data_IF_946321691773
#
_entry.id   IF_946321691773
#
_cell.length_a   1.000
_cell.length_b   1.000
_cell.length_c   1.000
_cell.angle_alpha   90.00
_cell.angle_beta   90.00
_cell.angle_gamma   90.00
#
_symmetry.space_group_name_H-M   'P 1'
#
loop_
_entity.id
_entity.type
_entity.pdbx_description
1 polymer ?
#
# COMPACT_ATOMS: atom_id res chain seq x y z
N UNK A 1 -16.43 -59.27 18.90
CA UNK A 1 -15.89 -58.21 18.21
C UNK A 1 -16.22 -56.89 19.03
N UNK A 2 -15.37 -56.17 19.27
CA UNK A 2 -16.32 -55.09 19.67
C UNK A 2 -15.96 -54.09 18.77
N UNK A 3 -16.66 -52.99 18.10
CA UNK A 3 -16.65 -52.59 17.15
C UNK A 3 -17.14 -50.90 17.96
N UNK A 4 -15.66 -50.50 18.21
CA UNK A 4 -15.70 -49.03 18.66
C UNK A 4 -16.27 -48.34 17.55
N UNK A 5 -17.23 -47.44 18.33
CA UNK A 5 -17.98 -46.18 17.36
C UNK A 5 -17.29 -45.72 16.67
N UNK A 6 -16.71 -45.51 15.41
CA UNK A 6 -15.97 -44.18 14.99
C UNK A 6 -16.19 -43.04 15.69
N UNK A 7 -14.75 -42.55 16.75
CA UNK A 7 -15.13 -40.56 16.79
C UNK A 7 -15.70 -39.81 16.15
N UNK A 8 -16.65 -39.40 15.84
CA UNK A 8 -17.53 -38.43 15.36
C UNK A 8 -16.46 -37.13 15.17
N UNK A 9 -15.55 -37.05 13.94
CA UNK A 9 -14.87 -36.00 13.47
C UNK A 9 -15.42 -34.60 14.28
N UNK A 10 -14.83 -33.70 14.90
CA UNK A 10 -15.65 -32.38 15.24
C UNK A 10 -15.41 -31.59 14.07
N UNK A 11 -16.86 -31.05 13.30
CA UNK A 11 -16.35 -30.69 12.00
C UNK A 11 -16.65 -28.84 12.52
N UNK A 12 -16.77 -28.56 13.80
CA UNK A 12 -17.41 -27.32 14.70
C UNK A 12 -16.59 -26.81 15.33
N UNK A 13 -15.59 -26.90 15.20
CA UNK A 13 -14.58 -26.60 16.52
C UNK A 13 -13.91 -25.29 16.16
N UNK A 14 -14.23 -24.48 14.38
CA UNK A 14 -14.12 -23.87 13.87
C UNK A 14 -15.00 -22.75 13.76
N UNK A 15 -16.01 -23.20 13.58
CA UNK A 15 -17.57 -22.40 13.78
C UNK A 15 -17.69 -21.18 14.64
N UNK A 16 -17.88 -22.08 15.76
CA UNK A 16 -17.87 -21.53 17.17
C UNK A 16 -16.99 -19.77 17.24
N UNK A 17 -16.34 -20.04 16.41
CA UNK A 17 -14.55 -19.03 17.10
C UNK A 17 -15.13 -17.61 16.39
N UNK A 18 -16.08 -17.49 15.17
CA UNK A 18 -16.17 -16.31 14.37
C UNK A 18 -17.12 -15.64 14.64
N UNK A 19 -18.29 -16.06 15.59
CA UNK A 19 -19.26 -14.95 15.96
C UNK A 19 -18.97 -14.30 17.15
N UNK A 20 -18.63 -13.56 16.84
CA UNK A 20 -18.08 -11.86 17.78
C UNK A 20 -16.88 -11.27 18.88
N UNK A 21 -16.00 -11.74 17.68
CA UNK A 21 -14.68 -11.21 17.95
C UNK A 21 -14.71 -9.90 17.30
N UNK A 22 -14.71 -9.24 18.68
CA UNK A 22 -14.49 -7.98 18.67
C UNK A 22 -12.51 -7.47 18.12
N UNK A 23 -12.43 -6.67 17.50
CA UNK A 23 -11.37 -5.97 17.21
C UNK A 23 -10.14 -6.32 17.95
N UNK A 24 -9.24 -7.03 18.04
CA UNK A 24 -8.24 -7.10 18.58
C UNK A 24 -6.91 -6.37 18.22
N UNK A 25 -6.57 -5.30 18.91
CA UNK A 25 -5.08 -5.06 18.72
C UNK A 25 -4.04 -5.03 18.80
N UNK A 26 -4.02 -6.56 19.80
CA UNK A 26 -3.10 -7.26 19.95
C UNK A 26 -2.71 -8.20 18.71
N UNK A 27 -3.59 -8.93 18.41
CA UNK A 27 -3.66 -9.43 17.07
C UNK A 27 -2.86 -8.62 16.12
N UNK A 28 -3.37 -7.48 15.88
CA UNK A 28 -2.53 -6.40 14.74
C UNK A 28 -1.31 -5.93 15.11
N UNK A 29 -0.76 -5.73 16.05
CA UNK A 29 0.61 -5.45 17.01
C UNK A 29 1.48 -6.82 16.63
N UNK A 30 0.79 -8.06 17.08
CA UNK A 30 1.47 -8.79 16.31
C UNK A 30 1.79 -9.53 14.43
N UNK A 31 0.87 -9.39 13.89
CA UNK A 31 1.07 -8.77 12.48
C UNK A 31 1.88 -7.76 11.77
N UNK A 32 1.79 -6.54 12.66
CA UNK A 32 2.86 -5.96 12.21
C UNK A 32 4.70 -6.14 12.59
N UNK A 33 4.14 -7.43 13.36
CA UNK A 33 5.92 -8.09 13.55
C UNK A 33 6.30 -8.47 12.82
N UNK A 34 5.91 -9.42 11.57
CA UNK A 34 6.05 -9.76 10.26
C UNK A 34 6.55 -8.83 9.75
N UNK A 35 5.87 -7.48 9.62
CA UNK A 35 6.60 -6.48 8.74
C UNK A 35 7.59 -5.99 9.11
N UNK A 36 8.07 -6.01 10.68
CA UNK A 36 9.74 -5.09 11.06
C UNK A 36 10.74 -5.56 10.65
N UNK A 37 10.91 -6.57 9.88
CA UNK A 37 12.42 -6.91 8.79
C UNK A 37 12.29 -6.07 7.67
N UNK A 38 10.90 -5.86 7.13
CA UNK A 38 10.53 -5.09 5.98
C UNK A 38 10.40 -3.36 6.00
N UNK A 39 11.23 -2.37 7.08
CA UNK A 39 10.67 -1.11 7.82
C UNK A 39 11.85 -0.39 6.91
N UNK A 40 12.62 -0.97 6.27
CA UNK A 40 13.68 0.16 5.51
C UNK A 40 12.78 0.23 4.11
N UNK A 41 12.00 -0.56 3.40
CA UNK A 41 11.63 -1.22 2.46
C UNK A 41 9.72 -0.22 2.49
N UNK A 42 9.26 -0.20 3.60
CA UNK A 42 7.96 0.41 4.24
C UNK A 42 8.25 2.27 4.26
N UNK A 43 9.85 2.23 4.58
CA UNK A 43 9.69 3.64 5.17
C UNK A 43 10.19 4.33 4.04
N UNK A 44 10.88 3.97 2.26
CA UNK A 44 11.12 4.48 1.35
C UNK A 44 9.89 4.39 0.81
N UNK A 45 8.86 3.27 0.85
CA UNK A 45 7.65 3.62 0.35
C UNK A 45 6.68 4.73 0.80
N UNK A 46 7.13 5.02 2.38
CA UNK A 46 6.19 6.25 2.71
C UNK A 46 6.77 7.86 2.25
N UNK A 47 8.26 7.54 1.68
CA UNK A 47 8.70 8.56 1.31
C UNK A 47 7.95 9.11 -0.26
N UNK A 48 8.12 7.98 -0.77
CA UNK A 48 7.92 7.72 -2.03
C UNK A 48 6.20 8.09 -2.60
N UNK A 49 5.50 8.21 -1.51
CA UNK A 49 4.12 8.29 -1.32
C UNK A 49 3.65 9.67 -1.37
N UNK A 50 4.54 10.12 -0.06
CA UNK A 50 4.82 11.54 0.10
C UNK A 50 4.95 12.54 -1.03
N UNK A 51 6.19 12.05 -1.57
CA UNK A 51 6.72 12.94 -2.90
C UNK A 51 5.63 13.11 -4.36
N UNK A 52 4.78 11.51 -4.22
CA UNK A 52 3.63 11.72 -4.97
C UNK A 52 2.71 12.34 -5.04
N UNK A 53 2.68 12.89 -3.76
CA UNK A 53 1.41 13.39 -3.19
C UNK A 53 1.66 14.78 -3.29
N UNK A 54 2.60 15.22 -3.17
CA UNK A 54 3.63 16.59 -3.24
C UNK A 54 3.40 17.00 -4.97
N UNK A 55 3.41 16.04 -5.75
CA UNK A 55 3.28 15.44 -7.33
C UNK A 55 1.93 15.76 -7.97
N UNK A 56 0.78 15.59 -7.11
CA UNK A 56 0.08 15.55 -7.44
C UNK A 56 -0.63 16.70 -7.30
N UNK A 57 -0.19 17.42 -6.23
CA UNK A 57 -1.40 18.44 -5.61
C UNK A 57 -0.49 19.74 -6.19
N UNK A 58 1.07 19.89 -6.60
CA UNK A 58 1.56 21.39 -7.21
C UNK A 58 1.05 20.94 -8.73
N UNK A 59 0.93 20.02 -9.93
CA UNK A 59 0.43 19.36 -11.03
C UNK A 59 -0.71 20.97 -11.33
N UNK A 60 -1.79 20.65 -10.54
CA UNK A 60 -3.27 21.65 -11.11
C UNK A 60 -2.77 23.11 -10.83
N UNK A 61 -1.85 22.94 -10.29
CA UNK A 61 -1.46 24.51 -9.46
C UNK A 61 -0.87 25.31 -10.65
N UNK A 62 -0.13 24.57 -11.72
CA UNK A 62 0.34 24.60 -12.80
C UNK A 62 -0.53 25.64 -14.11
N UNK A 63 -1.64 24.65 -14.02
CA UNK A 63 -2.65 25.02 -15.01
C UNK A 63 -3.55 26.35 -14.55
N UNK A 64 -4.05 26.14 -13.71
CA UNK A 64 -4.89 27.21 -13.14
C UNK A 64 -4.07 28.54 -12.43
N UNK A 65 -3.16 28.59 -12.24
CA UNK A 65 -1.88 30.19 -11.57
C UNK A 65 -1.23 30.29 -12.88
N UNK A 66 -0.42 29.50 -13.63
CA UNK A 66 0.90 29.71 -14.47
C UNK A 66 0.34 30.21 -15.86
N UNK A 67 -1.03 29.32 -16.24
CA UNK A 67 -1.48 29.41 -17.66
C UNK A 67 -2.36 30.62 -17.77
N UNK A 68 -3.77 29.90 -17.17
CA UNK A 68 -4.99 30.77 -16.60
C UNK A 68 -4.90 32.18 -16.11
N UNK A 69 -4.65 32.40 -14.93
CA UNK A 69 -4.18 33.52 -14.22
C UNK A 69 -3.32 34.02 -14.84
N UNK A 70 -2.36 34.31 -15.03
CA UNK A 70 -0.56 34.54 -15.51
C UNK A 70 -1.03 34.68 -16.95
N UNK A 71 -1.30 34.39 -18.00
CA UNK A 71 -1.24 34.26 -19.18
C UNK A 71 -2.37 34.90 -20.27
N UNK A 72 -3.69 34.44 -19.68
CA UNK A 72 -4.65 34.39 -20.30
C UNK A 72 -5.74 35.50 -19.94
N UNK A 73 -5.38 36.37 -18.48
CA UNK A 73 -6.26 37.00 -17.74
C UNK A 73 -5.24 38.19 -17.44
N UNK A 74 -4.58 38.50 -18.69
CA UNK A 74 -3.77 40.07 -17.94
C UNK A 74 -3.86 41.04 -17.27
N UNK A 75 -4.69 40.60 -16.28
CA UNK A 75 -5.71 41.91 -15.33
C UNK A 75 -5.28 41.86 -13.82
N UNK A 76 -4.81 43.04 -13.73
CA UNK A 76 -3.79 43.97 -12.62
C UNK A 76 -3.60 43.05 -11.00
N UNK A 77 -2.52 42.44 -10.60
CA UNK A 77 -2.18 42.28 -9.21
C UNK A 77 -2.57 41.79 -8.59
N UNK A 78 -2.91 40.27 -9.21
CA UNK A 78 -3.29 39.40 -8.09
C UNK A 78 -1.65 38.67 -7.80
N UNK A 79 -0.96 39.14 -7.05
CA UNK A 79 0.14 37.99 -6.92
C UNK A 79 -0.63 36.95 -5.56
N UNK A 80 -1.15 35.90 -6.28
CA UNK A 80 -1.69 35.09 -5.44
C UNK A 80 -0.57 34.35 -5.14
N UNK A 81 -0.31 33.41 -4.43
CA UNK A 81 0.60 32.80 -4.00
C UNK A 81 0.75 31.15 -4.55
N UNK A 82 1.87 31.65 -5.71
CA UNK A 82 1.54 30.24 -6.66
C UNK A 82 2.55 29.17 -6.21
N UNK A 83 2.78 29.33 -5.18
CA UNK A 83 4.63 28.31 -4.23
C UNK A 83 5.73 28.86 -5.12
N UNK A 84 6.04 29.11 -6.00
CA UNK A 84 7.23 29.53 -6.81
C UNK A 84 7.14 28.96 -8.03
N UNK A 85 5.87 28.44 -8.72
CA UNK A 85 5.84 28.07 -9.96
C UNK A 85 6.20 28.79 -11.04
N UNK A 86 5.65 30.10 -11.24
CA UNK A 86 5.64 31.25 -11.80
C UNK A 86 7.18 30.93 -12.17
N UNK A 87 8.10 31.63 -10.97
CA UNK A 87 9.47 31.39 -11.04
C UNK A 87 10.46 30.56 -11.54
N UNK A 88 9.53 29.69 -11.18
CA UNK A 88 10.65 28.05 -11.79
C UNK A 88 10.23 27.61 -13.34
N UNK A 89 8.88 28.51 -14.05
CA UNK A 89 8.36 28.50 -15.48
C UNK A 89 9.27 29.33 -16.04
N UNK A 90 9.38 30.22 -15.73
CA UNK A 90 10.13 31.77 -16.18
C UNK A 90 11.47 31.61 -16.45
N UNK A 91 12.27 30.52 -15.11
CA UNK A 91 13.68 30.07 -15.31
C UNK A 91 14.16 29.36 -16.33
N UNK A 92 12.87 27.88 -16.57
CA UNK A 92 12.97 27.54 -17.47
C UNK A 92 12.78 27.80 -18.71
N UNK A 93 11.75 28.25 -19.14
CA UNK A 93 11.55 29.17 -20.11
C UNK A 93 12.71 29.52 -20.75
N UNK A 94 13.58 30.82 -19.62
CA UNK A 94 15.09 31.48 -20.10
C UNK A 94 15.97 30.68 -20.42
N UNK A 95 16.19 29.25 -19.69
CA UNK A 95 17.37 28.72 -19.80
C UNK A 95 17.07 27.51 -21.35
N UNK A 96 15.87 27.32 -21.55
CA UNK A 96 15.22 26.52 -23.04
C UNK A 96 15.02 27.28 -23.76
N UNK A 97 14.98 29.08 -24.11
CA UNK A 97 15.17 29.52 -25.16
C UNK A 97 13.73 28.88 -25.69
N UNK A 98 12.77 28.62 -24.71
CA UNK A 98 11.24 28.47 -24.66
C UNK A 98 9.89 29.60 -24.67
N UNK A 99 8.86 29.53 -25.09
CA UNK A 99 7.63 30.04 -25.18
C UNK A 99 7.19 29.70 -23.60
N UNK A 100 6.80 30.78 -23.10
CA UNK A 100 6.21 30.60 -21.58
C UNK A 100 5.25 29.70 -21.65
N UNK A 101 4.68 29.30 -22.30
CA UNK A 101 2.88 28.57 -22.38
C UNK A 101 3.76 27.11 -22.46
N UNK A 102 5.26 26.84 -23.48
CA UNK A 102 5.28 25.70 -24.23
C UNK A 102 6.19 25.32 -22.77
N UNK A 103 6.79 26.09 -22.03
CA UNK A 103 7.54 25.47 -20.80
C UNK A 103 6.62 25.37 -19.10
N UNK A 104 5.29 25.71 -19.48
CA UNK A 104 4.75 25.46 -18.18
C UNK A 104 4.09 24.05 -18.71
N UNK A 105 3.63 23.89 -19.88
CA UNK A 105 3.35 22.40 -20.24
C UNK A 105 4.36 21.70 -20.36
N UNK A 106 5.51 21.55 -20.37
CA UNK A 106 6.87 20.48 -20.22
C UNK A 106 6.73 20.49 -18.42
N UNK A 107 6.46 21.20 -17.50
CA UNK A 107 6.78 21.12 -16.45
C UNK A 107 5.61 20.79 -15.42
N UNK A 108 4.41 21.00 -16.10
CA UNK A 108 3.17 20.01 -15.78
C UNK A 108 3.41 18.48 -16.14
N UNK A 109 3.58 18.31 -17.53
CA UNK A 109 4.30 17.20 -18.02
C UNK A 109 5.07 16.36 -17.13
N UNK A 110 6.24 17.18 -16.62
CA UNK A 110 7.20 16.70 -15.73
C UNK A 110 6.69 16.17 -14.33
N UNK A 111 6.07 16.74 -14.00
CA UNK A 111 5.55 16.95 -12.41
C UNK A 111 4.31 15.41 -12.58
N UNK A 112 3.58 15.24 -13.81
CA UNK A 112 2.63 13.92 -13.43
C UNK A 112 3.33 12.96 -13.59
N UNK A 113 4.24 12.69 -14.45
CA UNK A 113 5.27 11.73 -14.65
C UNK A 113 5.99 11.52 -13.71
N UNK A 114 6.46 12.43 -12.84
CA UNK A 114 6.85 12.41 -11.58
C UNK A 114 5.94 11.84 -10.61
N UNK A 115 4.81 12.51 -10.61
CA UNK A 115 3.99 11.69 -9.76
C UNK A 115 3.51 10.10 -9.70
N UNK A 116 3.21 10.00 -11.42
CA UNK A 116 2.82 8.58 -11.79
C UNK A 116 3.99 7.77 -11.18
N UNK A 117 5.26 7.72 -11.35
CA UNK A 117 6.55 7.18 -11.21
C UNK A 117 6.59 6.78 -9.48
N UNK A 118 6.66 7.89 -8.81
CA UNK A 118 6.64 7.51 -7.50
C UNK A 118 5.11 6.66 -6.24
N UNK A 119 4.34 7.23 -7.18
CA UNK A 119 3.24 6.01 -6.87
C UNK A 119 3.17 4.97 -7.50
N UNK A 120 3.34 4.57 -8.38
CA UNK A 120 4.05 3.34 -9.08
C UNK A 120 5.09 2.68 -8.01
N UNK A 121 6.54 3.11 -7.90
CA UNK A 121 7.35 3.20 -6.80
C UNK A 121 7.24 2.19 -5.52
N UNK A 122 5.81 3.27 -4.88
CA UNK A 122 5.45 2.99 -3.96
C UNK A 122 4.59 1.91 -3.27
N UNK A 123 3.95 1.70 -4.83
CA UNK A 123 2.93 0.26 -5.02
C UNK A 123 4.07 -0.77 -5.04
N UNK A 124 4.86 -1.01 -5.68
CA UNK A 124 5.82 -2.03 -5.86
C UNK A 124 6.99 -2.45 -4.26
N UNK A 125 6.95 -0.72 -4.07
CA UNK A 125 7.60 -1.05 -2.45
C UNK A 125 6.92 -1.74 -1.68
N UNK A 126 5.67 -1.60 -1.44
CA UNK A 126 4.94 -1.77 -0.45
C UNK A 126 4.15 -3.26 -0.49
N UNK A 127 3.82 -3.52 -1.71
CA UNK A 127 3.41 -4.89 -2.39
C UNK A 127 4.45 -5.97 -1.66
N UNK A 128 6.12 -5.61 -2.31
CA UNK A 128 6.91 -6.47 -1.77
C UNK A 128 7.33 -6.59 -0.71
N UNK A 129 6.99 -5.69 0.57
CA UNK A 129 6.96 -5.59 1.96
C UNK A 129 5.93 -6.62 2.45
N UNK A 130 4.62 -6.23 2.18
CA UNK A 130 3.83 -7.28 2.29
C UNK A 130 3.29 -8.84 1.81
N UNK A 131 4.38 -8.67 1.11
CA UNK A 131 3.75 -10.35 0.35
C UNK A 131 5.25 -11.29 1.14
N UNK A 132 6.06 -10.18 0.96
CA UNK A 132 7.24 -10.93 2.22
C UNK A 132 6.77 -11.36 3.80
N UNK A 133 5.67 -10.29 4.37
CA UNK A 133 5.60 -10.54 5.61
C UNK A 133 4.51 -11.57 5.88
N UNK A 134 3.56 -12.06 4.77
CA UNK A 134 2.74 -12.85 4.54
C UNK A 134 3.44 -14.26 4.10
N UNK A 135 4.20 -14.32 3.63
CA UNK A 135 5.05 -15.25 3.69
C UNK A 135 5.06 -16.08 4.63
N UNK A 136 6.81 -14.60 5.62
CA UNK A 136 6.49 -15.24 6.92
C UNK A 136 5.91 -16.23 7.69
N UNK A 137 4.59 -15.00 7.53
CA UNK A 137 3.24 -15.39 8.33
C UNK A 137 3.08 -16.72 8.29
N UNK A 138 2.84 -17.40 6.62
CA UNK A 138 2.78 -18.67 6.52
C UNK A 138 3.72 -19.43 6.79
N UNK A 139 5.25 -19.33 6.79
CA UNK A 139 5.73 -20.38 7.40
C UNK A 139 5.91 -20.61 8.68
N UNK A 140 5.65 -19.55 9.35
CA UNK A 140 5.17 -19.77 10.75
C UNK A 140 3.90 -20.81 11.45
N UNK A 141 2.63 -20.37 10.28
CA UNK A 141 1.50 -21.19 10.57
C UNK A 141 2.12 -22.44 10.40
N UNK A 142 2.78 -22.89 9.60
CA UNK A 142 2.79 -24.26 8.86
C UNK A 142 3.65 -25.47 10.11
N UNK A 143 4.89 -24.39 10.04
CA UNK A 143 5.98 -24.93 11.03
C UNK A 143 4.81 -25.61 12.93
N UNK A 144 4.02 -23.91 12.94
CA UNK A 144 3.27 -25.04 14.24
C UNK A 144 2.36 -25.76 13.93
N UNK A 145 1.34 -25.68 12.65
CA UNK A 145 0.72 -26.95 12.03
C UNK A 145 1.92 -28.43 12.67
N UNK A 146 3.06 -28.44 11.78
CA UNK A 146 3.86 -29.85 12.13
C UNK A 146 4.18 -30.08 13.43
N UNK A 147 4.41 -29.18 14.36
CA UNK A 147 4.65 -29.42 15.51
C UNK A 147 3.59 -30.18 16.17
N UNK A 148 2.54 -29.86 15.94
CA UNK A 148 1.02 -30.55 16.53
C UNK A 148 0.98 -31.99 17.05
N UNK A 149 0.73 -32.42 18.11
CA UNK A 149 0.47 -33.77 18.14
C UNK A 149 -0.38 -34.84 17.64
N UNK A 150 -0.13 -35.62 17.01
CA UNK A 150 -1.12 -36.58 16.35
C UNK A 150 -2.33 -36.49 16.73
N UNK A 151 -2.53 -36.52 18.12
CA UNK A 151 -3.92 -36.47 18.92
C UNK A 151 -4.65 -35.25 18.41
N UNK A 152 -3.95 -34.52 18.17
CA UNK A 152 -4.86 -33.30 17.42
C UNK A 152 -5.28 -33.42 16.09
N UNK A 153 -4.71 -33.93 15.11
CA UNK A 153 -5.35 -34.74 13.74
C UNK A 153 -5.67 -35.97 13.87
N UNK A 154 -6.11 -36.72 14.82
CA UNK A 154 -7.44 -37.81 14.84
C UNK A 154 -8.58 -36.99 15.23
N UNK A 155 -8.56 -35.99 16.04
CA UNK A 155 -10.08 -35.17 16.37
C UNK A 155 -10.54 -34.28 15.04
N UNK A 156 -9.32 -34.02 14.87
CA UNK A 156 -9.67 -32.44 13.73
C UNK A 156 -9.62 -32.81 12.01
N UNK A 157 -10.36 -32.39 11.05
CA UNK A 157 -10.09 -32.83 9.83
C UNK A 157 -9.46 -31.75 9.52
N UNK A 158 -8.21 -32.90 9.28
CA UNK A 158 -6.88 -31.76 8.63
C UNK A 158 -7.08 -31.29 7.22
N UNK A 159 -7.78 -32.13 5.86
CA UNK A 159 -8.46 -30.81 4.64
C UNK A 159 -9.17 -29.66 5.51
N UNK A 160 -10.17 -29.78 6.27
CA UNK A 160 -10.66 -28.24 6.80
C UNK A 160 -9.66 -27.30 7.24
N UNK A 161 -8.64 -27.71 8.43
CA UNK A 161 -7.75 -26.79 8.77
C UNK A 161 -6.81 -26.31 7.70
N UNK A 162 -6.44 -26.99 6.57
CA UNK A 162 -5.45 -26.79 5.34
C UNK A 162 -6.11 -25.82 4.81
N UNK A 163 -7.47 -26.00 4.19
CA UNK A 163 -8.40 -25.15 3.32
C UNK A 163 -8.28 -23.68 4.28
N UNK A 164 -8.69 -23.45 5.46
CA UNK A 164 -9.07 -22.33 6.15
C UNK A 164 -7.36 -21.64 6.15
N UNK A 165 -6.54 -22.36 6.77
CA UNK A 165 -5.19 -21.92 6.86
C UNK A 165 -4.93 -21.13 5.38
N UNK A 166 -4.90 -21.50 4.17
CA UNK A 166 -4.66 -21.19 3.05
C UNK A 166 -5.04 -20.13 2.71
N UNK A 167 -6.58 -20.18 2.40
CA UNK A 167 -7.86 -19.36 2.28
C UNK A 167 -8.00 -18.00 2.91
N UNK A 168 -7.62 -18.20 4.21
CA UNK A 168 -7.57 -17.06 5.57
C UNK A 168 -6.27 -16.07 5.45
N UNK A 169 -4.95 -17.01 4.70
CA UNK A 169 -3.85 -15.96 4.46
C UNK A 169 -4.00 -15.75 2.92
N UNK A 170 -4.76 -16.35 1.96
CA UNK A 170 -4.83 -15.37 0.58
C UNK A 170 -5.64 -14.77 0.26
N UNK A 171 -6.64 -14.06 1.47
CA UNK A 171 -7.66 -13.58 1.34
C UNK A 171 -7.14 -11.91 1.93
#
# INVERSE_FOLDING_TARGET
>A
MNDLPAEERDYTVFDNDIEGKRFDFQLLRRLFSWLKPYRARALLAVTCVLLAATATVLAPVIVTRVVIDGMLLPGEGMEAPDMGQTALVSWFADAASLDALLAACVIYGGWVLMAGMFAHLFRILLAGSVLSGLKDLRRDVFAHLERLPATFYDRVAVGRVMTRVTNDIET
#
